data_IF_267825490502
#
_entry.id   IF_267825490502
#
_cell.length_a   1.000
_cell.length_b   1.000
_cell.length_c   1.000
_cell.angle_alpha   90.00
_cell.angle_beta   90.00
_cell.angle_gamma   90.00
#
_symmetry.space_group_name_H-M   'P 1'
#
loop_
_entity.id
_entity.type
_entity.pdbx_description
1 polymer ?
#
# COMPACT_ATOMS: atom_id res chain seq x y z
N UNK A 1 -0.10 17.95 20.88
CA UNK A 1 0.03 17.46 21.96
C UNK A 1 -1.05 16.76 22.19
N UNK A 2 -1.39 16.33 22.69
CA UNK A 2 -2.20 15.54 23.27
C UNK A 2 -2.75 15.98 24.40
N UNK A 3 -2.04 15.72 25.56
CA UNK A 3 -2.17 16.59 27.01
C UNK A 3 -2.72 17.72 27.00
N UNK A 4 -2.50 18.14 25.74
CA UNK A 4 -2.65 19.96 25.78
C UNK A 4 -3.98 20.20 25.21
N UNK A 5 -4.69 19.04 24.35
CA UNK A 5 -5.97 19.02 23.77
C UNK A 5 -6.82 18.43 24.34
N UNK A 6 -6.57 17.38 25.49
CA UNK A 6 -6.81 16.99 27.12
C UNK A 6 -7.32 18.10 27.76
N UNK A 7 -6.05 18.98 28.20
CA UNK A 7 -6.69 20.14 29.23
C UNK A 7 -7.56 20.91 28.86
N UNK A 8 -7.15 21.23 27.62
CA UNK A 8 -8.07 22.57 26.56
C UNK A 8 -9.70 22.19 26.39
N UNK A 9 -9.97 21.20 25.91
CA UNK A 9 -10.90 20.70 25.08
C UNK A 9 -11.56 19.09 25.89
N UNK A 10 -11.10 18.80 27.00
CA UNK A 10 -11.60 16.94 27.64
C UNK A 10 -11.12 16.40 26.83
N UNK A 11 -11.85 15.39 26.99
CA UNK A 11 -11.81 13.64 26.18
C UNK A 11 -12.95 13.67 25.21
N UNK A 12 -12.64 14.68 24.02
CA UNK A 12 -13.30 15.17 22.94
C UNK A 12 -12.36 14.88 21.14
N UNK A 13 -13.40 13.69 20.86
CA UNK A 13 -12.64 13.51 19.60
C UNK A 13 -13.72 13.85 18.35
N UNK A 14 -13.23 15.49 17.74
CA UNK A 14 -14.04 15.82 16.94
C UNK A 14 -12.77 15.86 15.81
N UNK A 15 -13.84 15.10 14.67
CA UNK A 15 -12.76 15.54 13.35
C UNK A 15 -13.45 16.82 12.32
N UNK A 16 -12.26 17.08 11.65
CA UNK A 16 -12.63 18.50 11.07
C UNK A 16 -11.82 17.98 9.64
N UNK A 17 -12.32 18.93 8.92
CA UNK A 17 -12.26 18.74 6.86
C UNK A 17 -11.37 19.73 6.75
N UNK A 18 -10.02 18.70 5.90
CA UNK A 18 -8.35 19.52 5.28
C UNK A 18 -8.67 19.76 4.67
N UNK A 19 -8.97 21.48 4.30
CA UNK A 19 -8.77 21.93 3.16
C UNK A 19 -7.77 22.53 2.73
N UNK A 20 -6.75 22.07 0.94
CA UNK A 20 -5.80 22.48 0.95
C UNK A 20 -5.84 23.69 -0.08
N UNK A 21 -5.22 25.20 -0.28
CA UNK A 21 -5.70 25.85 -1.17
C UNK A 21 -4.33 25.83 -1.87
N UNK A 22 -4.41 26.19 -2.83
CA UNK A 22 -3.34 25.82 -4.18
C UNK A 22 -2.74 27.97 -3.82
N UNK A 23 -1.74 27.71 -3.59
CA UNK A 23 -1.18 28.77 -3.82
C UNK A 23 -1.19 30.22 -5.18
N UNK A 24 -1.07 28.93 -6.13
CA UNK A 24 -0.98 29.75 -7.58
C UNK A 24 -1.97 29.92 -8.17
N UNK A 25 -3.55 28.71 -7.56
CA UNK A 25 -4.83 28.50 -8.34
C UNK A 25 -5.99 29.14 -7.72
N UNK A 26 -5.49 29.40 -6.25
CA UNK A 26 -6.43 29.64 -5.21
C UNK A 26 -7.62 28.65 -5.41
N UNK A 27 -7.85 27.60 -5.66
CA UNK A 27 -8.50 26.31 -5.85
C UNK A 27 -7.95 25.77 -4.39
N UNK A 28 -9.61 25.47 -3.73
CA UNK A 28 -9.38 24.66 -2.69
C UNK A 28 -9.83 23.31 -2.92
N UNK A 29 -8.52 22.37 -2.47
CA UNK A 29 -9.01 20.87 -2.54
C UNK A 29 -9.47 20.56 -1.52
N UNK A 30 -10.38 19.63 -1.48
CA UNK A 30 -10.12 18.56 -0.19
C UNK A 30 -9.81 18.04 -0.45
N UNK A 31 -8.96 17.21 1.06
CA UNK A 31 -8.12 16.36 1.47
C UNK A 31 -8.45 15.66 2.47
N UNK A 32 -9.95 15.69 2.49
CA UNK A 32 -10.64 14.32 3.65
C UNK A 32 -10.87 15.34 5.00
N UNK A 33 -10.69 14.41 5.91
CA UNK A 33 -11.32 14.44 7.75
C UNK A 33 -9.70 14.25 8.43
N UNK A 34 -9.31 14.63 9.49
CA UNK A 34 -8.28 14.41 10.72
C UNK A 34 -9.52 14.67 11.83
N UNK A 35 -9.03 14.56 12.90
CA UNK A 35 -9.26 14.16 14.44
C UNK A 35 -7.74 14.27 15.35
N UNK A 36 -7.20 15.10 15.42
CA UNK A 36 -5.76 15.15 16.48
C UNK A 36 -5.79 14.61 17.41
N UNK A 37 -6.88 13.82 18.21
CA UNK A 37 -6.57 13.60 19.73
C UNK A 37 -6.57 12.28 18.78
N UNK A 38 -7.65 11.58 18.00
CA UNK A 38 -8.09 10.69 17.86
C UNK A 38 -7.59 10.22 16.60
N UNK A 39 -6.71 9.91 16.19
CA UNK A 39 -6.47 9.47 14.27
C UNK A 39 -7.42 8.32 13.71
N UNK A 40 -7.88 8.71 12.79
CA UNK A 40 -9.06 7.98 11.79
C UNK A 40 -8.45 6.08 12.15
N UNK A 41 -7.13 6.21 12.05
CA UNK A 41 -6.68 4.86 11.73
C UNK A 41 -6.86 3.98 13.20
N UNK A 42 -7.05 4.42 14.19
CA UNK A 42 -6.83 4.10 15.22
C UNK A 42 -8.68 3.75 15.78
N UNK A 43 -9.54 4.58 15.17
CA UNK A 43 -10.98 3.97 15.20
C UNK A 43 -11.45 3.10 13.82
N UNK A 44 -10.28 3.07 12.48
CA UNK A 44 -10.73 1.93 11.57
C UNK A 44 -10.37 0.55 12.43
N UNK A 45 -9.36 0.92 13.20
CA UNK A 45 -8.04 -0.71 13.69
C UNK A 45 -9.47 -1.47 14.51
N UNK A 46 -10.20 -0.29 15.51
CA UNK A 46 -10.66 -1.37 16.82
C UNK A 46 -12.46 -1.18 16.00
N UNK A 47 -13.11 -0.91 15.45
CA UNK A 47 -14.21 -1.06 14.57
C UNK A 47 -14.77 -1.91 13.53
N UNK A 48 -13.80 -1.58 12.16
CA UNK A 48 -13.82 -1.37 11.25
C UNK A 48 -12.77 -2.92 10.97
N UNK A 49 -12.46 -3.08 11.18
CA UNK A 49 -10.84 -4.40 10.62
C UNK A 49 -11.23 -4.98 10.09
N UNK A 50 -12.67 -6.04 9.72
CA UNK A 50 -12.93 -6.59 8.81
C UNK A 50 -13.38 -5.73 7.30
N UNK A 51 -13.79 -4.55 7.29
CA UNK A 51 -13.55 -3.58 6.07
C UNK A 51 -12.34 -3.02 5.91
N UNK A 52 -11.66 -2.38 6.71
CA UNK A 52 -10.08 -2.92 6.43
C UNK A 52 -9.61 -4.11 5.86
N UNK A 53 -9.63 -5.32 5.95
CA UNK A 53 -8.78 -6.21 5.71
C UNK A 53 -9.41 -6.62 4.08
N UNK A 54 -10.62 -6.39 4.16
CA UNK A 54 -11.04 -6.36 2.81
C UNK A 54 -10.44 -5.42 1.88
N UNK A 55 -10.21 -4.30 2.11
CA UNK A 55 -9.70 -3.67 1.04
C UNK A 55 -8.28 -3.79 1.06
N UNK A 56 -6.97 -4.28 2.04
CA UNK A 56 -6.35 -4.79 2.24
C UNK A 56 -6.01 -5.89 0.99
N UNK A 57 -7.08 -6.99 0.89
CA UNK A 57 -6.50 -7.74 -0.01
C UNK A 57 -7.45 -7.71 -1.03
N UNK A 58 -8.10 -6.29 -1.65
CA UNK A 58 -8.03 -6.05 -2.98
C UNK A 58 -6.86 -5.26 -3.19
N UNK A 59 -5.91 -4.39 -2.24
CA UNK A 59 -4.86 -3.89 -2.70
C UNK A 59 -3.68 -4.98 -2.90
N UNK A 60 -3.91 -6.36 -2.35
CA UNK A 60 -3.31 -7.57 -2.43
C UNK A 60 -3.14 -7.90 -4.07
N UNK A 61 -4.51 -8.26 -4.63
CA UNK A 61 -4.74 -8.52 -5.82
C UNK A 61 -4.58 -7.47 -6.68
N UNK A 62 -4.61 -6.54 -6.56
CA UNK A 62 -4.45 -5.07 -7.24
C UNK A 62 -2.76 -5.64 -7.76
N UNK A 63 -1.92 -5.67 -6.69
CA UNK A 63 -0.50 -6.03 -6.86
C UNK A 63 -0.23 -6.94 -7.77
N UNK A 64 -0.90 -8.04 -7.56
CA UNK A 64 -0.50 -9.12 -8.21
C UNK A 64 -0.94 -8.71 -9.57
N UNK A 65 -2.04 -8.60 -9.77
CA UNK A 65 -2.25 -8.16 -11.58
C UNK A 65 -0.91 -7.11 -11.87
N UNK A 66 -0.80 -6.22 -11.20
CA UNK A 66 0.63 -5.12 -11.65
C UNK A 66 1.72 -6.33 -11.69
N UNK A 67 2.08 -6.87 -11.28
CA UNK A 67 3.09 -8.40 -11.34
C UNK A 67 3.45 -8.27 -12.57
N UNK A 68 2.02 -8.97 -12.93
CA UNK A 68 1.47 -10.06 -14.11
C UNK A 68 1.37 -8.93 -15.38
N UNK A 69 1.00 -8.01 -15.08
CA UNK A 69 1.52 -7.00 -16.02
C UNK A 69 2.66 -6.76 -16.86
N UNK A 70 3.51 -6.23 -15.97
CA UNK A 70 4.99 -6.51 -15.72
C UNK A 70 6.15 -7.54 -16.10
N UNK A 71 5.87 -8.62 -16.06
CA UNK A 71 6.30 -10.05 -16.16
C UNK A 71 5.43 -10.36 -17.84
N UNK A 72 4.35 -10.58 -18.10
CA UNK A 72 3.88 -9.65 -19.50
C UNK A 72 4.62 -8.99 -20.44
N UNK A 73 4.96 -7.97 -20.28
CA UNK A 73 5.63 -7.19 -20.80
C UNK A 73 7.10 -6.94 -21.18
N UNK A 74 7.10 -7.71 -19.85
CA UNK A 74 8.98 -8.02 -19.98
C UNK A 74 9.04 -8.80 -21.02
N UNK A 75 8.44 -10.12 -20.84
CA UNK A 75 8.56 -11.07 -21.63
C UNK A 75 8.17 -11.40 -23.10
N UNK A 76 7.13 -9.98 -23.74
CA UNK A 76 7.26 -10.04 -24.98
C UNK A 76 7.66 -8.54 -25.21
N UNK A 77 8.50 -7.94 -25.11
CA UNK A 77 9.17 -6.93 -25.24
C UNK A 77 10.63 -6.99 -26.09
N UNK A 78 11.25 -8.24 -26.64
CA UNK A 78 12.67 -8.33 -27.19
C UNK A 78 12.23 -7.91 -28.62
N UNK A 79 13.03 -8.06 -29.49
CA UNK A 79 13.07 -7.31 -30.72
C UNK A 79 12.17 -8.15 -31.71
N UNK A 80 11.84 -9.49 -31.43
CA UNK A 80 11.27 -10.05 -32.28
C UNK A 80 9.80 -10.47 -31.90
N UNK A 81 9.30 -9.99 -30.88
CA UNK A 81 8.23 -10.58 -29.86
C UNK A 81 6.97 -9.68 -30.28
N UNK A 82 5.86 -9.37 -29.41
CA UNK A 82 4.79 -8.65 -29.79
C UNK A 82 4.37 -7.91 -29.27
N UNK A 83 5.07 -7.18 -28.45
CA UNK A 83 5.19 -5.62 -28.25
C UNK A 83 6.20 -4.99 -28.89
N UNK A 84 7.22 -5.27 -29.26
CA UNK A 84 8.53 -4.88 -29.89
C UNK A 84 8.39 -3.26 -30.85
N UNK A 85 7.16 -3.51 -31.58
CA UNK A 85 6.71 -2.37 -32.29
C UNK A 85 5.90 -0.97 -31.84
N UNK A 86 5.80 -1.53 -30.06
CA UNK A 86 4.78 -0.46 -29.46
C UNK A 86 5.81 0.72 -29.11
N UNK A 87 5.56 1.79 -29.87
CA UNK A 87 6.49 3.34 -28.73
C UNK A 87 6.26 2.90 -26.63
N UNK A 88 4.67 2.72 -26.75
CA UNK A 88 4.41 2.78 -25.59
C UNK A 88 3.28 1.39 -25.28
N UNK A 89 3.59 0.30 -24.60
CA UNK A 89 2.72 -0.27 -24.28
C UNK A 89 1.40 0.16 -23.65
N UNK A 90 0.34 0.25 -24.35
CA UNK A 90 -1.22 0.42 -23.37
C UNK A 90 -2.40 0.37 -24.05
N UNK A 91 -3.13 0.12 -23.12
CA UNK A 91 -4.79 -0.31 -23.88
C UNK A 91 -5.33 0.29 -25.31
N UNK A 92 -4.89 1.19 -25.43
CA UNK A 92 -5.03 1.73 -26.81
C UNK A 92 -4.50 1.55 -28.10
N UNK A 93 -3.14 1.32 -27.91
CA UNK A 93 -2.71 0.88 -29.39
C UNK A 93 -2.50 -0.76 -28.56
N UNK A 94 -2.71 -1.35 -27.81
CA UNK A 94 -3.09 -3.45 -27.81
C UNK A 94 -4.24 -3.13 -28.34
N UNK A 95 -5.24 -2.55 -28.37
CA UNK A 95 -6.65 -2.42 -28.70
C UNK A 95 -6.42 -1.89 -30.65
N UNK A 96 -5.86 -1.06 -30.93
CA UNK A 96 -5.64 -0.76 -32.18
C UNK A 96 -4.65 -1.97 -33.11
N UNK A 97 -3.82 -2.73 -31.94
CA UNK A 97 -3.02 -4.04 -33.24
C UNK A 97 -4.06 -4.98 -33.01
N UNK A 98 -4.53 -5.30 -32.23
CA UNK A 98 -5.57 -6.35 -32.49
C UNK A 98 -6.80 -6.02 -33.77
N UNK A 99 -7.29 -5.07 -33.27
CA UNK A 99 -8.17 -4.31 -34.82
C UNK A 99 -7.39 -4.63 -36.28
N UNK A 100 -6.19 -4.36 -36.46
CA UNK A 100 -5.24 -4.89 -37.56
C UNK A 100 -5.45 -5.90 -38.14
N UNK A 101 -4.79 -6.92 -36.68
CA UNK A 101 -4.67 -8.11 -37.33
C UNK A 101 -6.16 -9.07 -38.00
N UNK A 102 -7.14 -8.59 -36.95
CA UNK A 102 -8.58 -8.90 -37.29
C UNK A 102 -8.78 -8.54 -38.86
N UNK A 103 -8.56 -7.11 -39.38
CA UNK A 103 -9.08 -7.36 -40.79
C UNK A 103 -8.11 -7.92 -41.99
N UNK A 104 -6.78 -8.23 -40.92
CA UNK A 104 -5.67 -8.59 -42.17
C UNK A 104 -6.29 -10.04 -42.57
N UNK A 105 -7.13 -10.82 -41.77
CA UNK A 105 -7.51 -12.01 -41.92
C UNK A 105 -6.79 -13.10 -41.98
N UNK A 106 -5.68 -12.91 -41.17
CA UNK A 106 -3.99 -13.56 -40.71
C UNK A 106 -4.46 -14.36 -39.10
N UNK A 107 -5.80 -15.02 -39.02
CA UNK A 107 -6.11 -15.45 -37.93
C UNK A 107 -5.32 -16.57 -36.89
N UNK A 108 -5.20 -17.45 -38.48
CA UNK A 108 -4.08 -18.43 -38.13
C UNK A 108 -2.95 -18.64 -37.52
N UNK A 109 -2.26 -17.68 -37.72
CA UNK A 109 -0.73 -17.58 -37.94
C UNK A 109 -0.23 -16.37 -36.44
N UNK A 110 -1.28 -15.48 -36.53
CA UNK A 110 -1.58 -14.54 -35.19
C UNK A 110 -1.94 -15.21 -34.01
N UNK A 111 -1.92 -16.86 -33.91
CA UNK A 111 -2.99 -17.00 -32.68
C UNK A 111 -2.11 -16.69 -31.09
N UNK A 112 -1.19 -17.03 -31.21
CA UNK A 112 -0.07 -16.46 -30.04
C UNK A 112 -0.33 -15.06 -29.57
N UNK A 113 -0.05 -14.62 -30.44
CA UNK A 113 -0.37 -12.56 -30.64
C UNK A 113 -1.33 -12.19 -29.97
N UNK A 114 -2.17 -13.20 -30.71
CA UNK A 114 -4.08 -12.71 -30.19
C UNK A 114 -4.39 -12.77 -28.67
N UNK A 115 -3.70 -13.54 -28.25
CA UNK A 115 -4.40 -14.68 -26.95
C UNK A 115 -2.82 -13.44 -26.03
N UNK A 116 -2.04 -13.13 -26.20
CA UNK A 116 -1.20 -12.41 -25.47
C UNK A 116 -1.62 -11.09 -25.13
N UNK A 117 -2.07 -10.45 -26.54
CA UNK A 117 -2.43 -8.93 -26.22
C UNK A 117 -3.94 -9.01 -25.98
N UNK A 118 -4.91 -10.07 -25.93
CA UNK A 118 -6.23 -10.44 -25.00
C UNK A 118 -5.80 -10.37 -23.40
N UNK A 119 -5.14 -11.15 -22.87
CA UNK A 119 -4.55 -11.38 -22.11
C UNK A 119 -4.12 -9.78 -21.07
N UNK A 120 -3.33 -9.51 -21.65
CA UNK A 120 -2.67 -8.16 -21.26
C UNK A 120 -3.89 -6.88 -21.42
N UNK A 121 -5.16 -7.12 -22.02
CA UNK A 121 -6.29 -6.04 -22.03
C UNK A 121 -7.20 -6.62 -21.31
N UNK A 122 -7.41 -8.19 -20.69
CA UNK A 122 -8.41 -8.32 -19.56
C UNK A 122 -7.73 -7.52 -18.15
N UNK A 123 -6.25 -8.59 -18.03
CA UNK A 123 -5.32 -7.82 -16.90
C UNK A 123 -5.40 -6.38 -16.73
N UNK A 124 -5.29 -5.74 -17.62
CA UNK A 124 -5.75 -3.73 -17.38
C UNK A 124 -7.37 -3.28 -17.13
N UNK A 125 -7.87 -4.06 -17.48
CA UNK A 125 -9.59 -3.86 -17.40
C UNK A 125 -9.69 -4.51 -15.94
N UNK A 126 -9.54 -5.74 -15.45
CA UNK A 126 -9.54 -6.54 -13.96
C UNK A 126 -8.61 -4.96 -12.84
N UNK A 127 -7.49 -4.85 -13.29
CA UNK A 127 -7.03 -3.79 -12.29
C UNK A 127 -7.57 -2.45 -12.31
N UNK A 128 -8.37 -2.08 -13.30
CA UNK A 128 -8.71 -0.89 -13.85
C UNK A 128 -10.49 -0.99 -12.64
N UNK A 129 -11.05 -2.20 -12.58
CA UNK A 129 -12.15 -2.63 -11.77
C UNK A 129 -11.93 -2.91 -10.12
N UNK A 130 -10.29 -3.48 -10.22
CA UNK A 130 -10.03 -3.36 -8.53
C UNK A 130 -9.87 -1.96 -8.17
N UNK A 131 -9.57 -0.82 -9.02
CA UNK A 131 -9.12 -0.11 -8.57
C UNK A 131 -10.32 1.13 -7.90
N UNK A 132 -11.69 0.79 -8.90
CA UNK A 132 -12.81 1.64 -8.72
C UNK A 132 -13.47 1.01 -6.89
N UNK A 133 -13.67 -0.61 -7.04
CA UNK A 133 -13.95 -1.62 -6.05
C UNK A 133 -12.92 -0.92 -4.89
N UNK A 134 -11.31 -0.65 -4.89
CA UNK A 134 -10.79 -0.01 -3.84
C UNK A 134 -11.51 1.04 -3.05
N UNK A 135 -11.46 2.22 -4.21
CA UNK A 135 -11.65 3.55 -4.11
C UNK A 135 -13.29 3.62 -3.13
N UNK A 136 -14.16 2.95 -3.63
CA UNK A 136 -15.68 2.80 -3.20
C UNK A 136 -15.62 2.16 -1.87
N UNK A 137 -14.86 1.17 -1.69
CA UNK A 137 -14.90 0.41 -0.36
C UNK A 137 -14.03 1.33 0.78
N UNK A 138 -12.98 2.28 0.18
CA UNK A 138 -12.46 3.43 0.90
C UNK A 138 -13.14 4.33 1.52
N UNK A 139 -13.59 4.72 0.81
CA UNK A 139 -14.55 5.72 0.65
C UNK A 139 -15.98 5.00 1.41
N UNK A 140 -16.72 4.44 1.81
CA UNK A 140 -17.49 3.75 2.80
C UNK A 140 -16.81 3.60 3.94
N UNK A 141 -15.69 2.86 3.90
CA UNK A 141 -14.81 3.42 5.35
C UNK A 141 -14.77 4.28 6.48
N UNK A 142 -14.29 5.02 4.78
CA UNK A 142 -13.94 6.36 5.53
C UNK A 142 -15.62 7.31 6.35
N UNK A 143 -16.40 7.13 5.53
CA UNK A 143 -17.95 7.57 5.80
C UNK A 143 -18.23 6.94 6.99
N UNK A 144 -17.70 5.26 6.88
CA UNK A 144 -18.35 4.62 8.36
C UNK A 144 -17.58 5.31 9.63
N UNK A 145 -16.48 5.49 9.64
CA UNK A 145 -15.74 5.89 10.32
C UNK A 145 -15.76 7.56 11.06
N UNK A 146 -16.17 7.94 9.84
CA UNK A 146 -17.24 9.68 10.54
C UNK A 146 -17.89 9.30 11.35
N UNK A 147 -19.12 8.95 10.72
CA UNK A 147 -20.14 8.15 11.76
C UNK A 147 -20.06 8.09 13.09
N UNK A 148 -18.58 6.95 13.09
CA UNK A 148 -18.51 6.11 14.53
C UNK A 148 -17.74 7.54 15.42
N UNK A 149 -17.36 8.72 15.17
CA UNK A 149 -16.94 9.58 15.90
C UNK A 149 -17.80 10.28 16.19
N UNK A 150 -19.31 10.15 16.16
CA UNK A 150 -20.26 10.67 16.28
C UNK A 150 -21.12 10.27 17.66
N UNK A 151 -20.95 8.55 17.47
CA UNK A 151 -21.30 8.18 18.24
C UNK A 151 -20.17 7.65 19.73
N UNK A 152 -18.46 8.27 19.68
CA UNK A 152 -18.03 7.68 20.32
C UNK A 152 -18.30 8.56 21.97
N UNK A 153 -18.34 7.56 22.82
CA UNK A 153 -18.14 8.02 24.61
C UNK A 153 -17.12 8.17 24.95
N UNK A 154 -16.94 9.31 25.89
CA UNK A 154 -15.79 9.82 26.88
C UNK A 154 -14.92 8.31 27.04
N UNK A 155 -15.57 7.18 27.62
CA UNK A 155 -14.97 6.15 27.83
C UNK A 155 -13.73 5.70 26.44
N UNK A 156 -14.62 5.43 25.92
CA UNK A 156 -14.28 4.77 24.33
C UNK A 156 -13.06 5.67 23.81
N UNK A 157 -13.21 7.17 23.88
CA UNK A 157 -11.99 8.05 23.43
C UNK A 157 -10.77 7.80 24.26
N UNK A 158 -10.76 7.47 25.63
CA UNK A 158 -9.66 7.27 26.48
C UNK A 158 -9.49 5.78 26.39
N UNK A 159 -10.13 4.74 26.05
CA UNK A 159 -9.27 3.45 25.39
C UNK A 159 -8.61 4.15 24.12
N UNK A 160 -9.16 4.95 23.12
CA UNK A 160 -8.15 4.70 21.47
C UNK A 160 -7.28 5.90 21.93
N UNK A 161 -7.24 6.13 22.62
CA UNK A 161 -6.40 7.24 23.19
C UNK A 161 -4.93 7.00 24.12
N UNK A 162 -5.02 6.40 25.18
CA UNK A 162 -4.22 5.32 26.09
C UNK A 162 -3.78 4.15 26.03
N UNK A 163 -5.03 3.19 25.57
CA UNK A 163 -4.67 1.65 25.38
C UNK A 163 -4.10 1.78 23.51
N UNK A 164 -4.92 2.42 22.53
CA UNK A 164 -4.24 1.83 21.23
C UNK A 164 -3.39 2.97 20.68
N UNK A 165 -3.27 4.09 21.53
CA UNK A 165 -2.57 4.94 20.65
C UNK A 165 -0.98 5.10 21.66
N UNK A 166 -1.27 5.64 23.13
CA UNK A 166 0.07 5.64 23.99
C UNK A 166 0.86 4.71 24.33
N UNK A 167 0.04 3.38 24.55
CA UNK A 167 0.36 2.46 24.90
C UNK A 167 0.88 1.38 24.07
N UNK A 168 0.29 1.35 23.02
CA UNK A 168 1.33 0.50 21.92
C UNK A 168 1.94 1.17 21.08
N UNK A 169 2.39 2.74 21.50
CA UNK A 169 3.19 3.47 20.70
C UNK A 169 4.72 2.94 21.39
N UNK A 170 4.21 2.70 22.68
CA UNK A 170 5.19 2.67 24.22
C UNK A 170 5.96 1.20 23.40
N UNK A 171 5.19 0.19 23.58
CA UNK A 171 5.40 -1.08 23.75
C UNK A 171 6.14 -1.02 21.95
N UNK A 172 5.58 -0.64 20.69
CA UNK A 172 6.47 -0.60 19.60
C UNK A 172 7.70 -0.22 19.74
N UNK A 173 7.46 0.92 20.38
CA UNK A 173 9.57 1.46 20.85
C UNK A 173 9.95 0.71 21.45
N UNK A 174 9.79 0.11 22.34
CA UNK A 174 10.36 -0.73 23.45
C UNK A 174 10.46 -2.15 22.45
N UNK A 175 9.86 -2.67 21.91
CA UNK A 175 10.53 -3.62 21.15
C UNK A 175 11.13 -3.46 19.78
N UNK A 176 11.20 -2.76 19.38
CA UNK A 176 12.40 -1.74 17.85
C UNK A 176 12.96 -1.89 18.82
N UNK A 177 13.30 -1.12 20.20
CA UNK A 177 14.73 -1.48 20.80
C UNK A 177 15.58 -2.05 21.18
N UNK A 178 14.46 -3.31 21.50
CA UNK A 178 15.00 -4.19 21.84
C UNK A 178 15.47 -5.67 20.74
N UNK A 179 14.90 -5.41 19.69
CA UNK A 179 15.24 -5.84 18.22
C UNK A 179 16.56 -5.31 17.94
N UNK A 180 16.62 -3.96 18.01
CA UNK A 180 17.90 -3.39 17.32
C UNK A 180 19.09 -3.60 18.40
N UNK A 181 18.89 -3.79 19.76
CA UNK A 181 20.19 -4.63 20.34
C UNK A 181 20.68 -5.85 20.35
N UNK A 182 19.95 -6.92 20.23
CA UNK A 182 19.70 -8.15 19.85
C UNK A 182 20.12 -8.63 18.45
N UNK A 183 19.86 -7.40 17.13
CA UNK A 183 20.76 -7.44 16.26
C UNK A 183 22.00 -6.88 16.37
N UNK A 184 22.70 -5.98 16.97
CA UNK A 184 23.82 -5.60 17.42
C UNK A 184 24.42 -6.99 18.55
N UNK A 185 24.08 -7.28 19.22
CA UNK A 185 24.82 -8.38 19.55
C UNK A 185 24.74 -9.64 19.08
N UNK A 186 23.69 -9.90 17.97
CA UNK A 186 24.13 -10.94 16.68
C UNK A 186 25.25 -10.91 16.10
N UNK A 187 25.42 -9.75 15.77
CA UNK A 187 26.02 -8.83 14.89
C UNK A 187 27.70 -8.87 15.41
N UNK A 188 28.25 -8.88 16.58
CA UNK A 188 29.12 -8.96 17.52
C UNK A 188 29.49 -9.88 17.61
N UNK A 189 28.35 -10.90 17.97
CA UNK A 189 28.96 -12.64 18.27
C UNK A 189 29.33 -13.01 16.82
N UNK A 190 29.16 -12.73 15.73
CA UNK A 190 29.36 -13.31 14.42
C UNK A 190 30.61 -12.70 14.30
N UNK A 191 30.91 -11.35 14.43
CA UNK A 191 32.86 -10.60 14.06
C UNK A 191 33.57 -11.08 14.92
N UNK A 192 32.72 -11.41 16.29
CA UNK A 192 33.91 -12.59 17.00
C UNK A 192 34.12 -13.81 16.50
N UNK A 193 33.42 -14.51 16.50
CA UNK A 193 33.41 -16.16 15.88
C UNK A 193 34.39 -15.80 14.59
N UNK A 194 33.90 -15.23 13.60
CA UNK A 194 34.57 -15.45 12.67
C UNK A 194 36.32 -14.88 13.13
N UNK A 195 36.88 -13.98 13.72
CA UNK A 195 37.92 -13.39 14.38
C UNK A 195 38.81 -14.46 15.08
N UNK A 196 37.75 -15.47 15.78
CA UNK A 196 38.58 -16.67 16.33
C UNK A 196 38.56 -18.25 15.96
N UNK A 197 37.89 -17.80 14.62
CA UNK A 197 37.79 -19.37 13.82
C UNK A 197 39.03 -19.29 13.07
N UNK A 198 40.57 -18.51 12.92
CA UNK A 198 41.40 -19.00 12.69
C UNK A 198 42.33 -19.24 13.88
N UNK A 199 43.08 -20.12 14.04
CA UNK A 199 43.88 -20.29 15.14
C UNK A 199 44.73 -19.87 15.06
N UNK A 200 45.37 -19.14 16.48
CA UNK A 200 46.85 -18.85 16.70
C UNK A 200 47.99 -19.03 15.80
N UNK A 201 48.32 -20.81 15.55
CA UNK A 201 48.92 -21.37 14.52
C UNK A 201 49.28 -20.95 13.49
N UNK A 202 47.51 -20.86 12.59
CA UNK A 202 47.75 -20.34 11.58
C UNK A 202 48.03 -19.28 11.07
N UNK A 203 48.20 -18.25 11.98
CA UNK A 203 48.43 -16.74 11.50
C UNK A 203 49.91 -16.75 11.88
N UNK A 204 50.73 -17.56 12.47
CA UNK A 204 52.39 -17.60 12.27
C UNK A 204 52.66 -18.05 11.66
N UNK A 205 52.22 -18.97 11.10
CA UNK A 205 52.88 -19.99 9.50
C UNK A 205 52.34 -19.10 8.21
N UNK A 206 52.27 -17.52 8.15
CA UNK A 206 52.44 -16.94 6.77
C UNK A 206 53.94 -15.87 6.69
#
# INVERSE_FOLDING_TARGET
DDAYLIAVDGWVAEPYRIKLVNEKTKKETDKGWECDLVPKTFVINRYFLNEKQAIDELEAEKETIGTQLSELEEEHSGEDSYFADFDKINKANVQKRLKAIDTLQSKVENSEEIKVLKTYLKLIEDQSDLNKKIKDASTELDNLALERYKALTKDEIKQLVVDDKWLASIEHSVKTEMERISQRLTGRIKELAERYETTLPKQTSG
#
